data_IF_014044627025
#
_entry.id   IF_014044627025
#
_cell.length_a   1.000
_cell.length_b   1.000
_cell.length_c   1.000
_cell.angle_alpha   90.00
_cell.angle_beta   90.00
_cell.angle_gamma   90.00
#
_symmetry.space_group_name_H-M   'P 1'
#
loop_
_entity.id
_entity.type
_entity.pdbx_description
1 polymer ?
#
# COMPACT_ATOMS: atom_id res chain seq x y z
N UNK A 1 -24.70 -6.19 -16.59
CA UNK A 1 -23.61 -6.91 -16.20
C UNK A 1 -23.17 -8.24 -17.29
N UNK A 2 -21.93 -8.19 -17.89
CA UNK A 2 -21.21 -9.39 -18.45
C UNK A 2 -20.88 -10.33 -17.53
N UNK A 3 -21.04 -11.91 -17.84
CA UNK A 3 -21.20 -12.86 -16.98
C UNK A 3 -19.18 -13.05 -17.16
N UNK A 4 -18.65 -12.35 -18.17
CA UNK A 4 -17.15 -12.16 -18.52
C UNK A 4 -16.41 -11.30 -17.09
N UNK A 5 -17.39 -9.96 -16.67
CA UNK A 5 -16.54 -9.43 -15.93
C UNK A 5 -16.81 -9.74 -14.29
N UNK A 6 -17.63 -10.43 -14.06
CA UNK A 6 -18.00 -11.03 -12.78
C UNK A 6 -16.72 -11.45 -12.17
N UNK A 7 -15.85 -12.46 -12.56
CA UNK A 7 -14.27 -12.56 -11.80
C UNK A 7 -13.55 -11.42 -11.53
N UNK A 8 -13.36 -10.61 -12.50
CA UNK A 8 -12.61 -9.30 -11.95
C UNK A 8 -13.09 -8.53 -10.54
N UNK A 9 -14.41 -8.37 -10.81
CA UNK A 9 -14.92 -7.95 -9.72
C UNK A 9 -15.06 -8.70 -8.47
N UNK A 10 -14.81 -9.66 -8.35
CA UNK A 10 -14.71 -10.93 -7.25
C UNK A 10 -13.50 -10.58 -6.93
N UNK A 11 -12.50 -10.72 -7.31
CA UNK A 11 -11.09 -10.50 -7.20
C UNK A 11 -10.98 -9.15 -6.66
N UNK A 12 -11.39 -8.18 -6.72
CA UNK A 12 -10.90 -6.86 -6.51
C UNK A 12 -12.13 -6.65 -4.94
N UNK A 13 -12.88 -7.12 -4.60
CA UNK A 13 -13.55 -7.17 -3.50
C UNK A 13 -12.60 -7.66 -2.52
N UNK A 14 -12.30 -8.90 -2.74
CA UNK A 14 -11.38 -9.96 -2.12
C UNK A 14 -10.06 -9.63 -1.85
N UNK A 15 -9.04 -8.48 -2.78
CA UNK A 15 -7.97 -7.47 -2.45
C UNK A 15 -8.04 -6.45 -1.67
N UNK A 16 -9.62 -5.73 -1.63
CA UNK A 16 -9.77 -4.69 -1.23
C UNK A 16 -10.45 -4.86 0.49
N UNK A 17 -10.93 -6.62 0.93
CA UNK A 17 -11.32 -6.86 1.47
C UNK A 17 -10.08 -7.53 3.02
N UNK A 18 -8.95 -8.17 2.21
CA UNK A 18 -7.92 -8.36 2.85
C UNK A 18 -6.81 -6.73 3.03
N UNK A 19 -7.10 -6.02 2.42
CA UNK A 19 -5.90 -4.59 2.65
C UNK A 19 -6.92 -4.04 3.82
N UNK A 20 -7.88 -4.23 3.59
CA UNK A 20 -9.16 -3.32 5.26
C UNK A 20 -8.73 -4.44 6.33
N UNK A 21 -8.53 -5.91 6.03
CA UNK A 21 -8.79 -6.59 7.75
C UNK A 21 -7.58 -6.20 8.14
N UNK A 22 -6.04 -6.49 7.11
CA UNK A 22 -4.69 -5.89 7.42
C UNK A 22 -4.80 -4.51 8.38
N UNK A 23 -5.29 -3.42 7.42
CA UNK A 23 -5.97 -1.63 7.89
C UNK A 23 -6.08 -1.87 9.50
N UNK A 24 -7.30 -2.61 9.46
CA UNK A 24 -8.10 -2.88 10.78
C UNK A 24 -7.37 -3.69 11.87
N UNK A 25 -6.57 -4.70 11.72
CA UNK A 25 -5.80 -5.15 12.46
C UNK A 25 -4.55 -4.71 12.95
N UNK A 26 -3.72 -3.58 11.94
CA UNK A 26 -2.69 -2.71 12.15
C UNK A 26 -3.25 -1.87 13.11
N UNK A 27 -4.80 -1.07 12.80
CA UNK A 27 -4.82 0.40 13.50
C UNK A 27 -5.39 -0.07 15.19
N UNK A 28 -5.89 -1.58 14.90
CA UNK A 28 -6.26 -1.72 16.77
C UNK A 28 -5.10 -1.75 17.65
N UNK A 29 -4.18 -1.94 17.26
CA UNK A 29 -2.83 -2.21 17.77
C UNK A 29 -2.14 -0.96 18.10
N UNK A 30 -1.91 -0.13 17.31
CA UNK A 30 -1.36 1.33 17.49
C UNK A 30 -2.43 2.46 17.54
N UNK A 31 -2.32 2.42 18.74
CA UNK A 31 -3.27 4.16 19.53
C UNK A 31 -2.93 5.37 18.81
N UNK A 32 -3.44 6.38 18.59
CA UNK A 32 -2.93 7.59 17.82
C UNK A 32 -2.00 7.69 17.09
N UNK A 33 -1.86 7.07 15.73
CA UNK A 33 -1.03 6.81 15.12
C UNK A 33 -0.57 8.41 14.91
N UNK A 34 0.92 8.29 14.97
CA UNK A 34 1.81 9.47 14.76
C UNK A 34 1.65 9.72 13.16
N UNK A 35 1.65 10.41 12.44
CA UNK A 35 1.87 10.85 11.14
C UNK A 35 3.23 10.53 10.46
N UNK A 36 3.24 9.34 10.06
CA UNK A 36 4.78 9.20 9.33
C UNK A 36 4.94 10.00 7.85
N UNK A 37 5.61 10.88 8.13
CA UNK A 37 5.46 11.88 7.25
C UNK A 37 6.36 11.90 5.78
N UNK A 38 7.74 10.72 6.17
CA UNK A 38 8.55 10.40 5.43
C UNK A 38 7.81 9.10 4.68
N UNK A 39 7.33 8.54 5.21
CA UNK A 39 5.96 7.95 4.11
C UNK A 39 4.85 7.92 3.53
N UNK A 40 4.52 9.62 4.23
CA UNK A 40 4.01 10.48 3.33
C UNK A 40 4.79 10.81 1.68
N UNK A 41 5.87 11.43 1.96
CA UNK A 41 6.76 11.61 1.35
C UNK A 41 6.84 10.82 0.00
N UNK A 42 7.60 9.55 0.47
CA UNK A 42 7.22 7.74 -0.38
C UNK A 42 6.29 7.92 -1.08
N UNK A 43 5.02 7.93 -0.46
CA UNK A 43 3.79 7.98 -1.17
C UNK A 43 3.54 9.01 -2.18
N UNK A 44 3.88 9.88 -2.37
CA UNK A 44 3.67 11.11 -2.84
C UNK A 44 4.86 10.72 -4.14
N UNK A 45 6.04 10.43 -4.17
CA UNK A 45 6.61 9.99 -5.40
C UNK A 45 6.30 8.45 -6.15
N UNK A 46 5.71 7.96 -5.08
CA UNK A 46 4.78 6.83 -5.90
C UNK A 46 3.99 7.08 -6.83
N UNK A 47 2.71 7.86 -6.19
CA UNK A 47 1.78 8.60 -6.90
C UNK A 47 1.47 9.74 -7.82
N UNK A 48 2.39 9.87 -7.59
CA UNK A 48 2.80 11.29 -8.73
C UNK A 48 3.35 10.77 -10.36
N UNK A 49 3.94 9.98 -10.20
CA UNK A 49 4.27 9.46 -11.50
C UNK A 49 3.02 8.22 -11.92
N UNK A 50 2.29 7.69 -11.10
CA UNK A 50 1.45 6.54 -11.54
C UNK A 50 0.43 7.07 -12.01
N UNK A 51 -0.12 8.02 -11.49
CA UNK A 51 -0.96 8.93 -11.92
C UNK A 51 -0.74 10.04 -13.23
N UNK A 52 0.07 10.25 -13.31
CA UNK A 52 0.69 11.19 -15.13
C UNK A 52 0.53 10.06 -15.55
N UNK A 53 0.91 8.71 -15.88
CA UNK A 53 1.43 7.52 -16.21
C UNK A 53 -0.38 7.01 -16.81
N UNK A 54 -1.38 7.07 -16.05
CA UNK A 54 -2.28 6.76 -16.04
C UNK A 54 -3.35 7.84 -16.48
N UNK A 55 -3.16 8.94 -16.57
CA UNK A 55 -3.93 10.56 -16.91
C UNK A 55 -5.09 10.48 -16.12
N UNK A 56 -4.44 10.37 -14.58
CA UNK A 56 -5.59 10.51 -13.54
C UNK A 56 -5.88 11.69 -12.50
N UNK A 57 -6.01 12.65 -12.73
CA UNK A 57 -6.45 14.20 -11.76
C UNK A 57 -6.07 14.09 -10.67
N UNK A 58 -7.05 13.03 -10.22
CA UNK A 58 -7.16 12.51 -8.69
C UNK A 58 -5.44 12.52 -7.98
N UNK A 59 -4.88 10.50 -8.97
CA UNK A 59 -3.50 10.14 -8.15
C UNK A 59 -2.64 11.14 -8.67
N UNK A 60 -2.01 11.96 -9.76
CA UNK A 60 -1.22 12.34 -9.58
C UNK A 60 -1.33 14.07 -8.61
N UNK A 61 -2.26 14.64 -8.54
CA UNK A 61 -3.23 15.71 -7.44
C UNK A 61 -3.06 14.86 -6.12
N UNK A 62 -3.48 14.02 -5.78
CA UNK A 62 -2.98 13.53 -4.72
C UNK A 62 -1.46 12.86 -4.06
N UNK A 63 -0.50 12.79 -5.36
CA UNK A 63 0.84 12.40 -5.19
C UNK A 63 1.45 13.85 -4.92
N UNK A 64 0.72 14.76 -5.52
CA UNK A 64 1.72 16.37 -5.22
C UNK A 64 1.32 16.68 -3.40
N UNK A 65 -0.40 16.09 -3.06
CA UNK A 65 0.02 16.40 -1.66
C UNK A 65 0.42 15.87 -0.58
N UNK A 66 0.47 14.72 -0.96
CA UNK A 66 1.65 13.44 0.00
C UNK A 66 3.33 13.88 -0.26
N UNK A 67 3.54 14.24 -1.24
CA UNK A 67 4.77 14.86 -1.34
C UNK A 67 5.23 16.03 -0.73
N UNK A 68 4.54 17.49 -1.01
CA UNK A 68 4.72 18.45 -0.13
C UNK A 68 4.23 18.32 1.03
N UNK A 69 3.13 17.47 1.78
CA UNK A 69 2.97 17.50 3.18
C UNK A 69 4.64 16.47 3.73
N UNK A 70 5.14 15.72 3.30
CA UNK A 70 6.44 14.89 3.38
C UNK A 70 7.55 15.70 3.60
N UNK A 71 7.83 16.79 2.34
CA UNK A 71 8.58 17.08 2.65
C UNK A 71 8.61 18.68 3.09
N UNK A 72 7.46 18.80 3.91
CA UNK A 72 7.70 20.15 4.85
C UNK A 72 7.65 19.81 6.05
N UNK A 73 7.06 18.41 6.71
CA UNK A 73 7.59 18.28 7.43
C UNK A 73 8.91 17.33 7.70
N UNK A 74 9.78 17.47 6.85
CA UNK A 74 10.92 16.95 6.70
C UNK A 74 11.75 16.78 8.23
N UNK A 75 11.37 17.72 8.75
CA UNK A 75 11.87 17.79 10.42
C UNK A 75 11.90 16.79 11.37
N UNK A 76 10.73 15.91 10.84
CA UNK A 76 9.75 14.95 11.93
C UNK A 76 9.87 13.84 11.24
N UNK A 77 10.96 13.54 10.35
CA UNK A 77 11.15 12.62 9.28
C UNK A 77 11.82 11.20 10.77
N UNK A 78 10.97 10.38 10.99
CA UNK A 78 11.60 9.38 12.30
C UNK A 78 12.31 8.12 11.49
N UNK A 79 13.71 7.70 11.98
CA UNK A 79 14.63 7.13 11.81
C UNK A 79 13.92 5.78 11.41
N UNK A 80 13.71 5.06 10.44
CA UNK A 80 13.15 3.54 9.83
C UNK A 80 14.13 2.68 11.06
N UNK A 81 13.44 1.83 12.03
CA UNK A 81 14.13 0.93 12.54
C UNK A 81 14.87 -0.37 11.59
N UNK A 82 15.78 -0.11 12.21
CA UNK A 82 16.66 -1.23 10.66
C UNK A 82 16.06 -2.42 11.60
N UNK A 83 16.41 -3.56 10.31
CA UNK A 83 15.67 -5.28 10.31
C UNK A 83 15.97 -5.97 11.61
N UNK A 84 17.36 -5.70 11.65
CA UNK A 84 18.22 -5.83 12.74
C UNK A 84 17.44 -5.23 14.20
N UNK A 85 16.88 -4.42 14.35
CA UNK A 85 16.10 -4.09 15.38
C UNK A 85 14.91 -4.17 15.73
N UNK A 86 14.54 -5.12 14.68
CA UNK A 86 13.10 -5.35 15.16
C UNK A 86 12.78 -6.28 16.08
N UNK A 87 11.92 -6.05 17.18
CA UNK A 87 11.52 -7.22 17.70
C UNK A 87 11.14 -8.84 16.47
N UNK A 88 11.04 -9.84 17.10
CA UNK A 88 11.19 -10.99 16.46
C UNK A 88 9.47 -11.07 16.21
N UNK A 89 8.25 -10.28 16.74
CA UNK A 89 7.42 -10.35 16.79
C UNK A 89 7.15 -8.91 15.26
N UNK A 90 7.62 -8.02 15.38
CA UNK A 90 7.31 -6.88 14.26
C UNK A 90 8.08 -7.81 12.94
N UNK A 91 9.09 -8.10 13.40
CA UNK A 91 9.69 -9.18 11.96
C UNK A 91 8.94 -10.27 11.05
N UNK A 92 8.18 -10.87 11.98
CA UNK A 92 7.33 -12.10 11.73
C UNK A 92 6.05 -11.46 10.99
N UNK A 93 5.41 -10.12 11.61
CA UNK A 93 4.27 -9.26 11.00
C UNK A 93 4.62 -8.92 9.31
N UNK A 94 5.93 -8.22 9.86
CA UNK A 94 6.53 -7.64 8.30
C UNK A 94 6.56 -8.85 7.28
N UNK A 95 7.22 -10.17 7.99
CA UNK A 95 7.53 -10.87 7.40
C UNK A 95 6.06 -11.26 6.01
N UNK A 96 4.78 -12.06 7.23
CA UNK A 96 3.57 -12.58 6.79
C UNK A 96 2.97 -11.34 5.79
N UNK A 97 3.01 -10.06 5.86
CA UNK A 97 2.60 -9.10 5.46
C UNK A 97 3.34 -8.72 3.73
N UNK A 98 4.86 -9.11 3.79
CA UNK A 98 5.82 -9.06 2.73
C UNK A 98 5.30 -10.50 1.67
N UNK A 99 5.29 -11.70 2.10
CA UNK A 99 4.89 -13.10 1.83
C UNK A 99 3.98 -13.07 1.08
N UNK A 100 2.88 -12.01 1.83
CA UNK A 100 1.10 -11.80 1.73
C UNK A 100 1.03 -11.04 0.15
N UNK A 101 1.78 -10.05 0.40
CA UNK A 101 1.57 -9.65 -0.97
C UNK A 101 2.10 -9.95 -2.01
N UNK A 102 3.35 -10.91 -1.88
CA UNK A 102 4.27 -11.58 -3.02
C UNK A 102 3.39 -12.30 -3.47
N UNK A 103 2.39 -13.67 -2.89
CA UNK A 103 1.41 -13.98 -3.29
C UNK A 103 0.31 -13.57 -4.09
N UNK A 104 -0.08 -12.71 -3.56
CA UNK A 104 -1.21 -11.82 -3.79
C UNK A 104 -1.12 -11.12 -5.75
N UNK A 105 0.78 -10.85 -5.61
CA UNK A 105 1.26 -10.35 -7.06
C UNK A 105 1.63 -11.66 -8.09
N UNK A 106 2.30 -13.26 -7.34
CA UNK A 106 1.77 -14.00 -8.22
C UNK A 106 0.61 -14.30 -8.81
N UNK A 107 -0.43 -14.34 -7.85
CA UNK A 107 -1.60 -14.89 -8.01
C UNK A 107 -2.31 -13.70 -9.13
N UNK A 108 -2.08 -12.75 -9.55
CA UNK A 108 -2.22 -11.61 -10.21
C UNK A 108 -1.83 -11.88 -11.45
N UNK A 109 -0.52 -11.87 -11.52
CA UNK A 109 0.54 -12.24 -12.68
C UNK A 109 -0.64 -13.63 -13.66
N UNK A 110 -0.59 -14.88 -13.21
CA UNK A 110 -1.33 -15.94 -12.94
C UNK A 110 -2.62 -15.92 -14.11
N UNK A 111 -3.17 -15.36 -13.14
CA UNK A 111 -4.73 -14.87 -13.78
C UNK A 111 -4.48 -13.68 -14.69
N UNK A 112 -3.68 -12.95 -15.12
CA UNK A 112 -3.52 -12.18 -16.08
C UNK A 112 -3.02 -12.92 -17.16
N UNK A 113 -2.29 -13.49 -17.22
CA UNK A 113 -1.84 -14.95 -18.36
C UNK A 113 -2.48 -15.79 -18.38
N UNK A 114 -3.66 -16.17 -17.93
CA UNK A 114 -4.31 -17.01 -17.64
C UNK A 114 -5.90 -16.20 -19.26
N UNK A 115 -5.80 -15.46 -18.51
CA UNK A 115 -7.15 -14.63 -18.65
C UNK A 115 -6.72 -14.19 -20.38
N UNK A 116 -5.47 -13.82 -20.91
CA UNK A 116 -4.81 -13.06 -22.61
C UNK A 116 -4.61 -14.31 -22.78
#
# INVERSE_FOLDING_TARGET
>A
MNSSSLPYIIIGIVVLAALAFIFAVHRSKTGQAKPDYRTMFIMGVVWLPAGVALDNPGLWGMGIVFMIAGLVNKDKWEEEKKWADLTPQEQKTKLIIAVGLGVLVLVGLVVYFMAR
#
